data_IF_673433042187
#
_entry.id   IF_673433042187
#
_cell.length_a   1.000
_cell.length_b   1.000
_cell.length_c   1.000
_cell.angle_alpha   90.00
_cell.angle_beta   90.00
_cell.angle_gamma   90.00
#
_symmetry.space_group_name_H-M   'P 1'
#
loop_
_entity.id
_entity.type
_entity.pdbx_description
1 polymer ?
#
# COMPACT_ATOMS: atom_id res chain seq x y z
N UNK A 1 7.65 -12.93 6.99
CA UNK A 1 6.08 -12.38 7.58
C UNK A 1 5.19 -10.93 6.76
N UNK A 2 5.63 -11.04 5.78
CA UNK A 2 5.23 -10.04 4.95
C UNK A 2 4.79 -11.18 3.33
N UNK A 3 4.63 -12.61 4.37
CA UNK A 3 4.50 -13.72 2.78
C UNK A 3 3.30 -13.86 2.76
N UNK A 4 2.27 -13.89 3.77
CA UNK A 4 0.82 -14.58 3.80
C UNK A 4 0.08 -14.17 2.46
N UNK A 5 0.19 -12.81 2.30
CA UNK A 5 -0.28 -12.21 1.19
C UNK A 5 0.12 -12.99 -0.09
N UNK A 6 1.67 -12.93 -0.28
CA UNK A 6 2.17 -13.40 -1.56
C UNK A 6 1.84 -15.03 -1.89
N UNK A 7 2.36 -15.72 -0.54
CA UNK A 7 2.10 -16.84 -0.86
C UNK A 7 0.65 -17.56 -1.22
N UNK A 8 -0.61 -16.53 -0.64
CA UNK A 8 -2.27 -17.12 -1.39
C UNK A 8 -2.06 -16.46 -2.28
N UNK A 9 -1.51 -15.25 -3.21
CA UNK A 9 -1.30 -15.39 -4.35
C UNK A 9 -1.03 -16.25 -5.22
N UNK A 10 0.24 -16.65 -4.90
CA UNK A 10 0.68 -17.72 -5.67
C UNK A 10 0.28 -18.55 -5.61
N UNK A 11 0.09 -19.40 -4.76
CA UNK A 11 -1.31 -20.38 -4.40
C UNK A 11 -2.42 -20.71 -5.64
N UNK A 12 -3.18 -19.45 -5.55
CA UNK A 12 -4.19 -19.20 -6.34
C UNK A 12 -4.04 -18.78 -7.24
N UNK A 13 -3.07 -18.59 -8.25
CA UNK A 13 -2.47 -17.77 -9.06
C UNK A 13 -2.72 -16.52 -9.59
N UNK A 14 -2.85 -16.17 -10.89
CA UNK A 14 -3.58 -15.09 -11.31
C UNK A 14 -4.47 -14.94 -12.03
N UNK A 15 -4.84 -16.14 -11.91
CA UNK A 15 -6.35 -15.94 -12.08
C UNK A 15 -7.16 -15.79 -11.44
N UNK A 16 -7.41 -15.19 -10.30
CA UNK A 16 -7.53 -15.05 -8.89
C UNK A 16 -7.93 -13.72 -8.67
N UNK A 17 -6.95 -12.91 -9.54
CA UNK A 17 -6.86 -11.22 -9.58
C UNK A 17 -8.12 -10.77 -10.29
N UNK A 18 -8.92 -11.15 -10.79
CA UNK A 18 -10.01 -10.57 -10.89
C UNK A 18 -11.50 -10.76 -10.43
N UNK A 19 -10.98 -10.91 -9.35
CA UNK A 19 -12.42 -11.48 -7.96
C UNK A 19 -12.46 -10.22 -7.42
N UNK A 20 -13.44 -9.91 -7.52
CA UNK A 20 -14.17 -8.75 -6.27
C UNK A 20 -14.05 -8.52 -5.55
N UNK A 21 -13.53 -7.69 -4.41
CA UNK A 21 -13.47 -7.66 -3.25
C UNK A 21 -14.93 -6.68 -2.91
N UNK A 22 -15.25 -6.85 -1.38
CA UNK A 22 -15.83 -5.68 -0.69
C UNK A 22 -15.20 -4.35 -0.93
N UNK A 23 -14.30 -3.89 -1.05
CA UNK A 23 -13.95 -2.37 -0.97
C UNK A 23 -14.14 -2.00 -2.28
N UNK A 24 -14.93 -0.86 -2.14
CA UNK A 24 -15.41 0.05 -3.29
C UNK A 24 -15.72 -1.28 -4.51
N UNK A 25 -15.50 -2.16 -4.56
CA UNK A 25 -15.84 -2.62 -5.83
C UNK A 25 -14.70 -3.33 -6.60
N UNK A 26 -13.63 -2.96 -5.58
CA UNK A 26 -12.39 -3.51 -6.54
C UNK A 26 -11.88 -4.46 -6.55
N UNK A 27 -11.36 -5.24 -7.91
CA UNK A 27 -10.91 -6.31 -7.61
C UNK A 27 -9.75 -6.47 -7.22
N UNK A 28 -9.21 -7.78 -7.04
CA UNK A 28 -7.84 -8.26 -6.23
C UNK A 28 -6.62 -7.82 -6.81
N UNK A 29 -6.80 -7.09 -8.55
CA UNK A 29 -5.58 -6.58 -9.26
C UNK A 29 -5.62 -5.26 -9.10
N UNK A 30 -7.12 -4.51 -8.92
CA UNK A 30 -6.93 -3.45 -8.48
C UNK A 30 -6.45 -3.24 -7.27
N UNK A 31 -6.06 -3.50 -6.00
CA UNK A 31 -5.70 -3.76 -4.79
C UNK A 31 -4.70 -4.24 -4.96
N UNK A 32 -3.71 -4.69 -5.59
CA UNK A 32 -2.52 -5.24 -5.87
C UNK A 32 -1.94 -4.05 -6.40
N UNK A 33 -2.27 -3.72 -7.40
CA UNK A 33 -2.12 -2.51 -8.40
C UNK A 33 -1.21 -1.13 -7.07
N UNK A 34 -2.99 -0.86 -5.99
CA UNK A 34 -2.84 0.28 -5.68
C UNK A 34 -1.61 -0.27 -4.37
N UNK A 35 -1.22 -1.32 -3.92
CA UNK A 35 -0.22 -1.53 -2.85
C UNK A 35 1.00 -1.44 -3.77
N UNK A 36 1.19 -1.69 -4.59
CA UNK A 36 2.26 -1.74 -5.68
C UNK A 36 2.71 0.04 -5.36
N UNK A 37 1.94 0.78 -6.27
CA UNK A 37 1.97 2.41 -6.49
C UNK A 37 2.58 2.32 -5.39
N UNK A 38 1.85 2.36 -4.00
CA UNK A 38 2.41 3.26 -2.77
C UNK A 38 3.60 2.77 -2.10
N UNK A 39 3.67 1.57 -2.66
CA UNK A 39 5.04 1.15 -2.01
C UNK A 39 6.02 1.82 -2.81
N UNK A 40 6.44 1.73 -4.17
CA UNK A 40 6.80 3.06 -4.86
C UNK A 40 6.98 3.87 -4.62
N UNK A 41 6.32 4.68 -4.22
CA UNK A 41 5.97 5.96 -3.65
C UNK A 41 7.18 6.18 -2.24
N UNK A 42 6.67 5.13 -1.70
CA UNK A 42 7.00 4.63 -0.30
C UNK A 42 8.99 5.20 -0.37
N UNK A 43 9.39 4.23 -1.52
CA UNK A 43 10.76 4.59 -1.87
C UNK A 43 11.31 5.99 -2.35
N UNK A 44 10.30 6.29 -3.05
CA UNK A 44 10.70 7.54 -3.90
C UNK A 44 10.82 8.60 -2.97
N UNK A 45 10.18 8.66 -1.83
CA UNK A 45 10.05 9.86 -0.53
C UNK A 45 11.30 10.08 -0.01
N UNK A 46 11.80 8.76 0.38
CA UNK A 46 13.24 8.59 0.82
C UNK A 46 14.72 9.21 0.02
N UNK A 47 14.68 9.28 -1.30
CA UNK A 47 15.83 9.88 -1.98
C UNK A 47 15.57 11.29 -1.86
N UNK A 48 14.70 11.78 -1.30
CA UNK A 48 14.51 13.28 -1.01
C UNK A 48 14.07 14.19 -2.15
N UNK A 49 14.51 15.75 -2.16
CA UNK A 49 14.24 16.41 -3.23
C UNK A 49 12.50 16.32 -4.00
N UNK A 50 12.65 16.12 -5.11
CA UNK A 50 11.46 16.16 -6.18
C UNK A 50 10.99 14.81 -6.67
N UNK A 51 11.82 14.23 -6.09
CA UNK A 51 11.48 12.87 -6.22
C UNK A 51 10.24 12.09 -6.12
N UNK A 52 9.52 12.37 -5.27
CA UNK A 52 8.22 11.96 -4.59
C UNK A 52 7.29 12.61 -5.25
N UNK A 53 7.63 14.02 -5.60
CA UNK A 53 6.64 15.18 -6.54
C UNK A 53 6.56 14.52 -7.99
N UNK A 54 7.55 14.49 -8.53
CA UNK A 54 8.48 13.64 -10.11
C UNK A 54 7.46 11.95 -10.20
N UNK A 55 7.72 11.39 -8.91
CA UNK A 55 6.73 10.56 -8.86
C UNK A 55 4.85 10.58 -8.89
N UNK A 56 4.77 10.88 -7.68
CA UNK A 56 3.01 10.81 -7.67
C UNK A 56 2.30 11.94 -8.63
N UNK A 57 2.77 13.20 -9.25
CA UNK A 57 2.31 14.39 -10.01
C UNK A 57 1.23 13.45 -11.14
N UNK A 58 2.03 12.70 -11.99
CA UNK A 58 0.98 11.60 -12.54
C UNK A 58 -0.28 11.41 -12.00
N UNK A 59 -0.19 11.06 -11.18
CA UNK A 59 -1.12 9.77 -10.90
C UNK A 59 -2.39 11.20 -10.12
N UNK A 60 -1.73 12.14 -9.46
CA UNK A 60 -2.82 13.22 -9.08
C UNK A 60 -3.31 14.43 -10.08
N UNK A 61 -2.55 14.46 -11.31
CA UNK A 61 -3.35 15.23 -12.02
C UNK A 61 -4.17 14.46 -12.29
N UNK A 62 -4.34 13.23 -12.96
CA UNK A 62 -5.53 12.01 -13.08
C UNK A 62 -6.78 12.42 -12.19
N UNK A 63 -6.61 12.64 -10.42
CA UNK A 63 -7.08 13.22 -9.41
C UNK A 63 -7.84 14.24 -9.40
N UNK A 64 -7.11 14.95 -9.70
CA UNK A 64 -7.36 16.44 -9.91
C UNK A 64 -8.57 16.32 -10.86
N UNK A 65 -8.67 16.03 -12.15
CA UNK A 65 -9.55 15.55 -13.51
C UNK A 65 -10.79 14.74 -12.98
N UNK A 66 -10.76 14.54 -11.62
CA UNK A 66 -12.15 13.93 -10.76
C UNK A 66 -11.66 12.45 -11.35
N UNK A 67 -11.10 11.36 -11.56
CA UNK A 67 -11.00 10.11 -11.79
C UNK A 67 -10.56 9.46 -10.64
N UNK A 68 -11.24 8.40 -10.71
CA UNK A 68 -11.27 7.50 -8.81
C UNK A 68 -9.60 7.03 -8.75
N UNK A 69 -8.91 6.52 -7.94
CA UNK A 69 -7.65 5.91 -7.34
C UNK A 69 -7.23 5.11 -8.48
N UNK A 70 -8.03 4.33 -8.36
CA UNK A 70 -8.23 2.79 -9.37
C UNK A 70 -7.86 3.13 -10.58
N UNK A 71 -8.63 3.98 -10.91
CA UNK A 71 -8.59 4.70 -13.08
C UNK A 71 -6.87 5.98 -12.53
N UNK A 72 -6.78 6.40 -11.77
CA UNK A 72 -5.58 6.98 -11.73
C UNK A 72 -4.36 6.31 -11.54
N UNK A 73 -4.18 5.11 -11.08
CA UNK A 73 -3.08 4.24 -10.97
C UNK A 73 -2.96 3.62 -12.67
N UNK A 74 -3.97 3.57 -13.23
CA UNK A 74 -3.49 2.49 -14.30
C UNK A 74 -3.15 2.90 -15.52
N UNK A 75 -2.84 4.23 -15.99
CA UNK A 75 -1.59 4.70 -16.77
C UNK A 75 -0.09 4.52 -16.50
N UNK A 76 -0.18 5.03 -14.82
CA UNK A 76 1.29 4.54 -13.97
C UNK A 76 2.08 2.91 -14.05
N UNK A 77 0.96 1.83 -14.30
CA UNK A 77 0.74 0.65 -14.10
C UNK A 77 1.43 0.25 -15.64
N UNK A 78 1.02 0.88 -16.88
CA UNK A 78 1.33 0.72 -17.86
C UNK A 78 1.28 -0.91 -18.52
N UNK A 79 -0.09 -1.47 -18.17
CA UNK A 79 -0.33 -2.58 -19.01
C UNK A 79 0.32 -3.97 -18.09
N UNK A 80 0.74 -3.03 -16.76
CA UNK A 80 1.48 -4.63 -15.50
C UNK A 80 0.71 -5.37 -15.10
N UNK A 81 0.14 -6.11 -15.40
CA UNK A 81 -1.12 -6.92 -15.03
C UNK A 81 -0.56 -8.67 -14.33
N UNK A 82 -1.58 -8.85 -13.56
CA UNK A 82 -1.13 -11.00 -13.87
C UNK A 82 -0.79 -10.99 -13.11
N UNK A 83 0.54 -11.92 -13.21
CA UNK A 83 1.73 -12.57 -12.45
C UNK A 83 2.33 -11.95 -11.94
N UNK A 84 3.16 -11.11 -13.52
CA UNK A 84 3.95 -10.07 -13.29
C UNK A 84 3.70 -8.89 -12.28
N UNK A 85 2.27 -8.58 -12.29
CA UNK A 85 2.01 -7.56 -10.82
C UNK A 85 2.16 -7.86 -9.59
N UNK A 86 1.80 -9.52 -9.39
CA UNK A 86 2.75 -10.07 -8.10
C UNK A 86 3.85 -9.82 -8.08
N UNK A 87 4.70 -10.44 -8.80
CA UNK A 87 5.86 -10.47 -8.62
C UNK A 87 6.49 -8.75 -8.21
N UNK A 88 6.00 -8.01 -9.66
CA UNK A 88 6.63 -6.65 -9.22
C UNK A 88 6.30 -5.78 -7.99
N UNK A 89 4.94 -6.26 -7.99
CA UNK A 89 4.57 -5.85 -6.09
C UNK A 89 5.73 -6.15 -4.86
N UNK A 90 5.47 -7.50 -4.75
CA UNK A 90 6.26 -7.98 -4.18
C UNK A 90 7.88 -7.53 -3.90
N UNK A 91 8.77 -7.32 -5.16
CA UNK A 91 9.72 -6.84 -5.17
C UNK A 91 9.60 -5.64 -4.62
N UNK A 92 8.60 -4.84 -4.82
CA UNK A 92 8.40 -3.17 -4.25
C UNK A 92 8.00 -3.59 -2.52
N UNK A 93 7.79 -4.26 -1.97
CA UNK A 93 7.78 -5.23 -0.71
C UNK A 93 9.39 -5.31 0.00
N UNK A 94 9.90 -5.74 -0.75
CA UNK A 94 11.45 -5.95 -0.87
C UNK A 94 12.28 -4.74 -0.42
N UNK A 95 11.73 -3.98 -1.47
CA UNK A 95 12.35 -2.24 -2.09
C UNK A 95 11.92 -1.69 -0.62
N UNK A 96 11.21 -1.77 -0.41
CA UNK A 96 10.62 -0.81 0.94
C UNK A 96 11.26 -1.41 2.28
N UNK A 97 11.10 -2.76 2.35
CA UNK A 97 11.99 -3.24 3.91
C UNK A 97 13.50 -2.55 3.57
N UNK A 98 14.25 -2.64 2.42
CA UNK A 98 15.19 -2.08 2.72
C UNK A 98 16.17 -0.60 2.40
N UNK A 99 14.82 0.22 2.00
CA UNK A 99 15.15 1.01 2.04
C UNK A 99 14.72 2.19 3.72
N UNK A 100 13.88 1.26 4.52
CA UNK A 100 13.69 1.61 5.72
C UNK A 100 14.20 1.11 6.77
N UNK A 101 14.87 -0.32 6.82
CA UNK A 101 15.60 -0.93 8.01
C UNK A 101 16.59 0.24 8.42
N UNK A 102 17.40 1.04 7.56
CA UNK A 102 18.84 1.33 8.35
C UNK A 102 18.20 3.34 8.19
N UNK A 103 16.85 3.77 7.94
CA UNK A 103 16.53 5.19 7.72
C UNK A 103 16.45 5.93 8.97
N UNK A 104 17.07 6.77 9.06
CA UNK A 104 16.00 7.46 10.13
C UNK A 104 14.95 7.14 10.68
N UNK A 105 14.65 7.32 11.60
CA UNK A 105 13.03 7.15 11.90
C UNK A 105 12.40 8.00 12.31
N UNK A 106 12.91 9.45 12.38
CA UNK A 106 12.63 10.94 12.70
C UNK A 106 13.03 11.04 10.84
N UNK A 107 13.36 11.54 10.32
CA UNK A 107 13.22 12.07 8.68
C UNK A 107 12.35 12.37 8.54
N UNK A 108 11.89 13.46 8.36
CA UNK A 108 10.74 13.77 7.17
C UNK A 108 10.69 13.56 5.60
N UNK A 109 9.46 12.58 5.72
CA UNK A 109 9.30 12.05 4.13
C UNK A 109 7.86 13.01 3.74
N UNK A 110 7.84 12.55 2.36
CA UNK A 110 6.81 13.72 1.45
C UNK A 110 5.46 12.23 1.49
N UNK A 111 4.40 12.32 0.95
CA UNK A 111 3.32 11.88 0.68
C UNK A 111 2.03 12.72 0.34
N UNK A 112 1.05 12.12 -0.10
CA UNK A 112 0.07 12.36 -0.67
C UNK A 112 -0.67 13.62 0.40
N UNK A 113 -0.11 13.76 1.32
CA UNK A 113 -0.63 14.66 2.99
C UNK A 113 0.52 15.44 3.29
N UNK A 114 0.18 15.87 4.52
CA UNK A 114 1.13 16.52 5.13
C UNK A 114 2.23 15.61 6.07
N UNK A 115 3.49 16.07 5.55
CA UNK A 115 4.65 15.33 5.99
C UNK A 115 4.79 14.46 7.09
N UNK A 116 5.02 13.15 7.36
CA UNK A 116 5.46 12.20 8.11
C UNK A 116 6.57 12.03 8.84
N UNK A 117 7.01 11.39 9.76
CA UNK A 117 8.01 10.84 10.13
C UNK A 117 8.59 9.36 9.36
N UNK A 118 9.37 8.68 8.77
CA UNK A 118 9.83 7.25 8.32
C UNK A 118 8.96 6.67 9.53
N UNK A 119 9.07 6.54 10.23
CA UNK A 119 8.86 5.52 11.29
C UNK A 119 7.28 5.57 10.71
N UNK A 120 6.14 6.61 10.68
CA UNK A 120 4.47 6.41 10.77
C UNK A 120 4.80 6.34 9.40
N UNK A 121 5.44 6.94 8.00
CA UNK A 121 5.54 6.16 7.27
C UNK A 121 5.00 4.59 6.34
N UNK A 122 6.48 3.89 7.68
CA UNK A 122 6.49 2.27 7.11
C UNK A 122 5.13 1.53 8.02
N UNK A 123 4.69 2.34 9.25
CA UNK A 123 4.01 2.10 9.69
C UNK A 123 2.61 1.67 9.04
N UNK A 124 2.12 3.03 8.39
CA UNK A 124 0.79 3.40 7.39
C UNK A 124 1.47 2.50 6.41
N UNK A 125 1.85 2.27 5.42
CA UNK A 125 2.24 1.19 4.57
C UNK A 125 1.98 -0.46 5.14
N UNK A 126 2.62 -0.61 5.96
CA UNK A 126 2.31 -1.90 6.90
C UNK A 126 0.25 -1.99 6.92
N UNK A 127 0.11 -1.25 7.56
CA UNK A 127 -1.83 -0.58 7.91
C UNK A 127 -2.26 -1.57 6.90
N UNK A 128 -1.87 -0.40 5.89
CA UNK A 128 -2.20 -0.30 4.55
C UNK A 128 -2.38 -1.91 3.51
N UNK A 129 -1.35 -2.57 3.86
CA UNK A 129 -1.10 -3.94 3.32
C UNK A 129 -1.86 -4.93 3.92
N UNK A 130 -2.45 -4.56 5.52
CA UNK A 130 -2.83 -5.52 6.45
C UNK A 130 -3.90 -5.67 5.67
N UNK A 131 -4.44 -4.19 6.04
CA UNK A 131 -5.85 -3.87 5.91
C UNK A 131 -6.64 -4.24 4.54
N UNK A 132 -5.87 -4.07 3.35
CA UNK A 132 -6.41 -4.57 2.15
C UNK A 132 -5.72 -6.38 1.62
N UNK A 133 -4.59 -6.85 2.84
CA UNK A 133 -4.82 -8.10 2.72
C UNK A 133 -5.66 -8.91 2.73
N UNK A 134 -6.53 -8.43 4.25
CA UNK A 134 -7.44 -9.26 4.62
C UNK A 134 -8.62 -8.79 3.65
N UNK A 135 -9.21 -7.78 2.85
CA UNK A 135 -9.48 -7.82 2.01
C UNK A 135 -9.96 -8.95 0.92
N UNK A 136 -8.24 -9.54 0.73
CA UNK A 136 -8.08 -9.85 -0.24
C UNK A 136 -8.29 -11.73 0.33
N UNK A 137 -8.01 -12.17 1.41
CA UNK A 137 -8.12 -13.34 2.21
C UNK A 137 -9.93 -13.55 2.21
N UNK A 138 -10.45 -12.52 2.35
CA UNK A 138 -12.31 -12.60 2.42
C UNK A 138 -13.03 -12.55 1.40
N UNK A 139 -12.28 -11.84 0.26
CA UNK A 139 -12.87 -11.91 -1.32
C UNK A 139 -12.43 -13.53 -1.94
N UNK A 140 -11.60 -14.17 -1.25
CA UNK A 140 -10.81 -15.74 -1.76
C UNK A 140 -11.57 -16.97 -0.80
N UNK A 141 -12.34 -16.26 0.29
CA UNK A 141 -13.17 -17.19 1.46
C UNK A 141 -11.61 -17.87 2.35
N UNK A 142 -10.54 -17.28 2.26
CA UNK A 142 -9.39 -17.86 3.36
C UNK A 142 -9.27 -17.51 4.60
N UNK A 143 -9.46 -18.07 5.58
CA UNK A 143 -9.04 -17.81 6.51
C UNK A 143 -7.76 -17.18 7.29
N UNK A 144 -7.46 -15.87 7.68
CA UNK A 144 -6.22 -15.36 7.85
C UNK A 144 -5.64 -16.07 9.73
N UNK A 145 -4.44 -15.97 10.07
CA UNK A 145 -4.08 -16.12 10.43
C UNK A 145 -3.59 -14.97 11.52
N UNK A 146 -4.57 -14.29 12.62
CA UNK A 146 -3.96 -13.18 13.38
C UNK A 146 -2.69 -13.25 14.23
N UNK A 147 -1.62 -12.20 13.87
CA UNK A 147 -0.60 -12.41 14.86
C UNK A 147 0.24 -11.33 15.00
N UNK A 148 0.49 -10.84 16.45
CA UNK A 148 1.50 -10.09 17.48
C UNK A 148 1.80 -8.85 16.32
N UNK A 149 2.26 -9.46 15.38
CA UNK A 149 2.72 -8.24 14.06
C UNK A 149 1.58 -6.87 13.49
N UNK A 150 0.42 -7.30 14.15
CA UNK A 150 -0.49 -6.05 14.36
C UNK A 150 -1.03 -4.71 15.14
N UNK A 151 0.07 -5.29 16.11
CA UNK A 151 0.33 -3.84 17.64
C UNK A 151 0.53 -2.78 17.29
N UNK A 152 1.44 -2.47 16.26
CA UNK A 152 2.11 -1.50 15.57
C UNK A 152 0.77 -0.49 15.33
N UNK A 153 0.22 -1.10 13.99
CA UNK A 153 -1.12 -1.27 13.61
C UNK A 153 -2.23 -0.73 14.79
N UNK A 154 -2.42 -1.27 15.81
CA UNK A 154 -3.77 -1.08 16.28
C UNK A 154 -3.11 0.22 17.52
N UNK A 155 -1.96 0.27 17.72
CA UNK A 155 -1.35 1.57 18.65
C UNK A 155 -1.65 2.82 17.42
N UNK A 156 -1.03 2.56 16.05
CA UNK A 156 -1.61 3.63 15.22
C UNK A 156 -3.11 4.42 15.21
N UNK A 157 -3.55 3.23 15.21
CA UNK A 157 -5.11 3.15 15.37
C UNK A 157 -5.34 4.33 16.81
N UNK A 158 -4.95 3.81 17.42
CA UNK A 158 -5.37 4.50 19.17
C UNK A 158 -4.68 5.86 18.84
N UNK A 159 -3.78 6.48 18.67
CA UNK A 159 -3.10 7.89 18.20
C UNK A 159 -4.35 8.21 17.56
N UNK A 160 -4.57 8.07 16.09
CA UNK A 160 -5.34 8.26 15.08
C UNK A 160 -7.04 8.96 15.94
N UNK A 161 -7.23 8.05 16.74
CA UNK A 161 -8.44 7.97 17.50
C UNK A 161 -8.77 9.30 18.41
N UNK A 162 -7.08 9.07 19.07
CA UNK A 162 -6.98 9.92 20.06
C UNK A 162 -7.02 11.56 19.59
N UNK A 163 -6.33 11.49 18.23
CA UNK A 163 -6.48 13.03 18.26
C UNK A 163 -7.55 13.39 17.68
N UNK A 164 -8.38 12.45 16.84
CA UNK A 164 -9.75 12.53 16.30
C UNK A 164 -10.89 13.51 17.68
N UNK A 165 -10.57 12.98 18.49
CA UNK A 165 -11.54 13.38 20.30
C UNK A 165 -10.93 14.83 19.99
N UNK A 166 -9.71 15.19 20.01
CA UNK A 166 -9.08 16.47 19.88
C UNK A 166 -9.61 17.60 19.44
N UNK A 167 -9.68 17.18 18.21
CA UNK A 167 -10.66 18.19 17.35
C UNK A 167 -12.12 17.85 16.94
N UNK A 168 -13.14 17.27 18.44
CA UNK A 168 -14.20 17.76 18.63
C UNK A 168 -14.77 18.57 19.57
#
# INVERSE_FOLDING_TARGET
>A
KRQDLHELLNAEGAACLSTTTLFKNWTIEDVIGHLYLFNVGAVETLKGGDHYENFYKPINDQLIKGKSLVQAQVPWLDGVTGQRLIDDWWKSVEDVFDGYKDADPKKRVKWAGPEMSARSKITARHMETWAHGQEVFDALGKDREEKDRIKNIVHMGVIAYGLSLIHI
#
